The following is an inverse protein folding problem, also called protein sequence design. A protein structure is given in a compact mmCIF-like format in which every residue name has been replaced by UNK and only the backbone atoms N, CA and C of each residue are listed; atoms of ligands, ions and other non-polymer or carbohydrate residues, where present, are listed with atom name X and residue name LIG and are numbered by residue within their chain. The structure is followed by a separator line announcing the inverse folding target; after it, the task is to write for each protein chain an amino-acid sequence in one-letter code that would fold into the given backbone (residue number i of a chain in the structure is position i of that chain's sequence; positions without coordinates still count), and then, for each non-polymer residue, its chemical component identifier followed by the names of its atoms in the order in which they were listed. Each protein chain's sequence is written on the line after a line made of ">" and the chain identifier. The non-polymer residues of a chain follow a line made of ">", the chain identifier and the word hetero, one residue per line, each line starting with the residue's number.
data_IF_290399738148
#
_entry.id   IF_290399738148
#
_cell.length_a   1.000
_cell.length_b   1.000
_cell.length_c   1.000
_cell.angle_alpha   90.00
_cell.angle_beta   90.00
_cell.angle_gamma   90.00
#
_symmetry.space_group_name_H-M   'P 1'
#
loop_
_entity.id
_entity.type
_entity.pdbx_description
1 polymer ?
#
# COMPACT_ATOMS: atom_id res chain seq x y z
N UNK A 1 -19.47 12.24 -1.42
CA UNK A 1 -18.32 12.32 -0.78
C UNK A 1 -17.51 11.48 -1.90
N UNK A 2 -16.81 12.03 -2.86
CA UNK A 2 -16.24 11.71 -4.12
C UNK A 2 -14.45 12.22 -3.74
N UNK A 3 -13.72 11.06 -2.74
CA UNK A 3 -11.95 11.11 -2.85
C UNK A 3 -12.12 11.04 -4.23
N UNK A 4 -11.11 11.87 -5.11
CA UNK A 4 -10.25 11.83 -6.42
C UNK A 4 -9.37 10.18 -6.11
N UNK A 5 -9.83 8.99 -6.50
CA UNK A 5 -9.13 7.54 -6.13
C UNK A 5 -8.05 7.66 -7.01
N UNK A 6 -7.89 8.86 -8.64
CA UNK A 6 -7.12 8.85 -9.37
C UNK A 6 -6.26 9.02 -9.14
N UNK A 7 -5.52 9.64 -8.02
CA UNK A 7 -4.51 10.08 -7.96
C UNK A 7 -3.32 9.42 -7.18
N UNK A 8 -4.30 8.47 -6.27
CA UNK A 8 -3.08 7.63 -5.25
C UNK A 8 -2.25 6.43 -6.23
N UNK A 9 -1.19 7.24 -5.98
CA UNK A 9 -0.50 5.94 -6.38
C UNK A 9 0.34 4.51 -5.21
N UNK A 10 -0.22 3.61 -5.78
CA UNK A 10 -0.23 2.37 -4.54
C UNK A 10 1.23 1.77 -4.71
N UNK A 11 2.09 2.85 -4.23
CA UNK A 11 3.53 2.27 -4.49
C UNK A 11 3.82 2.85 -3.18
N UNK A 12 5.19 1.81 -2.90
CA UNK A 12 5.50 2.17 -0.76
C UNK A 12 6.26 3.40 -1.28
N UNK A 13 6.32 4.75 -0.59
CA UNK A 13 6.92 5.65 -0.64
C UNK A 13 8.23 5.55 -0.34
N UNK A 14 8.43 4.66 0.51
CA UNK A 14 9.97 4.57 1.04
C UNK A 14 11.04 3.47 -0.06
N UNK A 15 10.38 2.00 -0.77
CA UNK A 15 10.91 1.32 -1.66
C UNK A 15 10.91 1.65 -3.00
N UNK A 16 9.42 2.25 -3.02
CA UNK A 16 9.14 2.17 -4.97
C UNK A 16 8.16 0.40 -4.63
N UNK A 17 7.89 -0.48 -3.54
CA UNK A 17 7.46 -1.76 -4.06
C UNK A 17 5.97 -1.59 -4.47
N UNK A 18 5.65 -2.95 -4.42
CA UNK A 18 3.51 -2.75 -4.41
C UNK A 18 3.30 -2.24 -3.07
N UNK A 19 1.78 -1.52 -2.68
CA UNK A 19 1.62 -2.01 -1.50
C UNK A 19 0.44 -2.25 -1.84
N UNK A 20 -0.37 -3.39 -1.10
CA UNK A 20 -1.77 -4.37 -0.69
C UNK A 20 -2.54 -3.18 -0.14
N UNK A 21 -4.04 -2.96 -0.70
CA UNK A 21 -4.57 -2.53 0.22
C UNK A 21 -5.46 -3.45 0.88
N UNK A 22 -5.91 -3.44 2.13
CA UNK A 22 -6.31 -4.37 3.24
C UNK A 22 -7.77 -4.01 3.38
N UNK A 23 -8.55 -2.50 2.89
CA UNK A 23 -9.46 -2.45 3.26
C UNK A 23 -10.40 -3.35 2.09
N UNK A 24 -11.53 -3.92 2.77
CA UNK A 24 -12.73 -4.94 2.00
C UNK A 24 -13.74 -4.12 1.24
N UNK A 25 -13.55 -2.63 1.33
CA UNK A 25 -14.54 -1.91 0.81
C UNK A 25 -15.83 -1.69 1.76
N UNK A 26 -16.37 -2.95 3.35
CA UNK A 26 -17.12 -2.40 4.08
C UNK A 26 -16.88 -1.52 5.37
N UNK A 27 -18.26 -0.80 5.36
CA UNK A 27 -18.14 0.62 6.31
C UNK A 27 -17.78 -0.36 7.65
N UNK A 28 -18.19 -1.30 7.73
CA UNK A 28 -18.28 -1.84 9.51
C UNK A 28 -17.11 -3.21 9.26
N UNK A 29 -15.88 -3.08 8.76
CA UNK A 29 -14.76 -4.11 8.75
C UNK A 29 -13.71 -3.99 10.46
N UNK A 30 -14.00 -5.13 10.82
CA UNK A 30 -13.74 -4.97 12.33
C UNK A 30 -12.11 -4.62 12.52
N UNK A 31 -11.24 -4.62 11.42
CA UNK A 31 -9.79 -4.95 11.50
C UNK A 31 -8.90 -3.61 10.78
N UNK A 32 -9.75 -2.94 9.63
CA UNK A 32 -9.06 -2.14 8.59
C UNK A 32 -10.03 -1.18 8.18
N UNK A 33 -10.52 -0.07 8.63
CA UNK A 33 -11.40 1.00 8.15
C UNK A 33 -11.00 1.73 6.89
N UNK A 34 -11.88 2.47 6.06
CA UNK A 34 -11.37 3.40 4.95
C UNK A 34 -10.24 4.15 5.65
N UNK A 35 -9.97 4.98 6.55
CA UNK A 35 -9.68 5.96 6.54
C UNK A 35 -8.10 5.23 7.72
N UNK A 36 -7.76 4.20 7.55
CA UNK A 36 -6.76 3.34 8.53
C UNK A 36 -5.37 3.74 8.50
N UNK A 37 -4.60 3.74 9.48
CA UNK A 37 -3.40 4.43 9.55
C UNK A 37 -2.58 3.48 9.13
N UNK A 38 -3.22 2.15 8.74
CA UNK A 38 -2.25 0.92 8.67
C UNK A 38 -3.32 0.31 7.19
N UNK A 39 -3.87 0.83 6.68
CA UNK A 39 -4.94 0.26 5.30
C UNK A 39 -3.62 -0.39 4.30
N UNK A 40 -2.74 0.66 3.97
CA UNK A 40 -1.71 -0.29 2.81
C UNK A 40 -0.58 -0.65 3.61
N UNK A 41 -0.19 -2.12 2.99
CA UNK A 41 0.66 -2.97 3.35
C UNK A 41 1.76 -2.86 2.18
N UNK A 42 3.07 -2.68 2.81
CA UNK A 42 3.65 -2.56 1.36
C UNK A 42 4.63 -4.44 1.79
N UNK A 43 4.46 -4.64 -0.15
CA UNK A 43 4.95 -6.39 0.09
C UNK A 43 6.40 -6.54 -0.26
N UNK A 44 6.81 -4.70 -0.38
CA UNK A 44 8.83 -5.20 -0.55
C UNK A 44 8.76 -4.84 -2.33
N UNK A 45 9.64 -4.55 -2.76
CA UNK A 45 10.33 -3.79 -3.86
C UNK A 45 10.36 -5.30 -4.47
N UNK A 46 9.94 -5.66 -5.93
CA UNK A 46 10.95 -6.68 -6.22
C UNK A 46 12.42 -6.11 -7.19
N UNK A 47 12.83 -7.00 -7.07
CA UNK A 47 14.45 -6.83 -7.24
C UNK A 47 14.88 -8.31 -7.93
N UNK A 48 15.03 -8.70 -9.39
CA UNK A 48 15.81 -9.85 -10.17
C UNK A 48 17.01 -10.36 -9.22
N UNK A 49 17.15 -11.69 -8.68
CA UNK A 49 18.47 -11.98 -8.45
C UNK A 49 18.68 -13.73 -9.00
N UNK A 50 19.95 -13.25 -9.62
CA UNK A 50 20.54 -14.56 -10.74
C UNK A 50 20.33 -15.76 -9.54
N UNK A 51 20.14 -15.74 -8.18
CA UNK A 51 20.34 -17.20 -7.50
C UNK A 51 19.38 -17.48 -6.93
N UNK A 52 18.13 -16.78 -6.87
CA UNK A 52 16.50 -17.39 -6.72
C UNK A 52 15.71 -16.84 -8.40
N UNK A 53 14.93 -18.30 -8.86
CA UNK A 53 14.49 -18.36 -9.61
C UNK A 53 13.37 -16.69 -9.80
N UNK A 54 12.73 -16.23 -11.12
CA UNK A 54 12.69 -14.66 -11.12
C UNK A 54 11.50 -14.78 -10.35
N UNK A 55 10.31 -15.45 -9.99
CA UNK A 55 9.37 -15.60 -9.23
C UNK A 55 9.36 -15.45 -7.72
N UNK A 56 10.31 -15.91 -7.17
CA UNK A 56 11.00 -16.31 -5.72
C UNK A 56 10.93 -15.27 -4.96
N UNK A 57 10.08 -15.68 -3.86
CA UNK A 57 8.90 -14.54 -3.02
C UNK A 57 10.40 -13.82 -2.22
N UNK A 58 11.84 -14.31 -2.37
CA UNK A 58 12.48 -13.83 -1.48
C UNK A 58 13.36 -12.95 -2.47
N UNK A 59 12.94 -12.71 -3.51
CA UNK A 59 13.53 -11.54 -4.31
C UNK A 59 12.48 -10.34 -4.35
N UNK A 60 12.54 -10.26 -2.92
CA UNK A 60 11.45 -8.84 -2.82
C UNK A 60 12.05 -8.33 -1.03
N UNK A 61 12.39 -6.94 -1.32
CA UNK A 61 13.11 -6.39 -0.31
C UNK A 61 12.18 -6.40 1.00
N UNK A 62 12.57 -6.65 1.80
CA UNK A 62 11.94 -6.30 3.61
C UNK A 62 10.67 -5.70 3.35
N UNK A 63 9.61 -5.72 3.72
CA UNK A 63 8.18 -4.54 3.86
C UNK A 63 8.81 -3.43 4.79
N UNK A 64 8.16 -3.01 4.24
CA UNK A 64 8.56 -1.07 4.73
C UNK A 64 7.60 -0.55 6.41
N UNK A 65 6.99 -1.50 6.18
CA UNK A 65 5.71 -1.76 7.14
C UNK A 65 4.07 -1.03 6.43
N UNK A 66 3.19 -0.67 7.11
CA UNK A 66 2.21 0.27 6.95
C UNK A 66 2.11 1.33 6.71
N UNK A 67 0.66 1.71 5.96
CA UNK A 67 0.82 3.36 5.08
C UNK A 67 -0.61 3.91 5.20
N UNK A 68 -1.37 4.66 5.49
CA UNK A 68 -2.51 5.18 5.32
C UNK A 68 -2.50 5.88 4.09
N UNK A 69 -3.76 6.51 4.06
CA UNK A 69 -4.41 7.54 2.81
C UNK A 69 -3.31 8.42 3.03
N UNK A 70 -3.32 9.18 4.08
CA UNK A 70 -2.42 10.39 4.16
C UNK A 70 -1.24 10.63 3.93
N UNK A 71 0.00 9.20 3.86
CA UNK A 71 0.92 8.91 3.76
C UNK A 71 1.02 8.94 2.35
N UNK A 72 0.10 8.38 1.48
CA UNK A 72 0.00 8.12 -0.38
C UNK A 72 -0.13 9.67 -0.98
N UNK A 73 -0.60 10.40 0.24
CA UNK A 73 -0.89 12.34 -0.42
C UNK A 73 -2.46 12.41 -0.58
N UNK A 74 -3.29 11.71 -0.28
CA UNK A 74 -4.26 11.62 0.07
C UNK A 74 -4.64 13.24 0.73
N UNK A 75 -4.97 14.14 0.19
CA UNK A 75 -5.57 15.14 1.25
C UNK A 75 -7.29 14.94 0.86
N UNK A 76 -7.95 15.06 2.63
CA UNK A 76 -9.63 15.25 2.70
C UNK A 76 -9.38 16.94 1.87
N UNK A 77 -10.73 16.72 0.63
CA UNK A 77 -10.98 17.96 0.50
C UNK A 77 -11.27 18.89 1.54
N UNK A 78 -10.17 19.80 1.58
CA UNK A 78 -11.13 21.16 2.29
C UNK A 78 -12.61 21.24 2.39
N UNK A 79 -13.21 21.16 3.40
CA UNK A 79 -14.74 21.83 2.98
C UNK A 79 -14.89 23.62 3.74
#
# INVERSE_FOLDING_TARGET
>A
MSVDKNNIRLVCPKCGGELTDLWDGEPVSAFIGEWSDDRFRCEGKWEESEKWGPYARVNRTKSCGYFGLKDLGAEPEEE
#
